data_IF_353963103463
#
_entry.id   IF_353963103463
#
_cell.length_a   1.000
_cell.length_b   1.000
_cell.length_c   1.000
_cell.angle_alpha   90.00
_cell.angle_beta   90.00
_cell.angle_gamma   90.00
#
_symmetry.space_group_name_H-M   'P 1'
#
loop_
_entity.id
_entity.type
_entity.pdbx_description
1 polymer ?
#
# COMPACT_ATOMS: atom_id res chain seq x y z
N UNK A 1 1.71 18.89 0.79
CA UNK A 1 2.97 19.30 -0.30
C UNK A 1 2.54 18.01 -1.29
N UNK A 2 2.77 17.67 -2.57
CA UNK A 2 3.40 16.02 -3.67
C UNK A 2 4.71 16.00 -3.32
N UNK A 3 5.16 14.44 -3.55
CA UNK A 3 6.04 14.13 -3.90
C UNK A 3 6.98 13.71 -4.91
N UNK A 4 7.45 14.04 -6.13
CA UNK A 4 8.04 13.86 -7.16
C UNK A 4 8.72 12.72 -7.16
N UNK A 5 8.38 11.36 -7.84
CA UNK A 5 9.23 10.46 -7.92
C UNK A 5 9.68 10.55 -9.41
N UNK A 6 10.60 10.82 -9.38
CA UNK A 6 11.39 11.46 -11.30
C UNK A 6 11.61 10.43 -12.41
N UNK A 7 11.53 9.44 -11.67
CA UNK A 7 12.02 7.89 -12.61
C UNK A 7 11.46 7.52 -13.04
N UNK A 8 9.85 7.22 -12.30
CA UNK A 8 8.65 6.79 -12.35
C UNK A 8 8.15 7.85 -13.09
N UNK A 9 7.35 8.74 -13.06
CA UNK A 9 6.59 9.41 -13.75
C UNK A 9 5.04 10.11 -12.70
N UNK A 10 5.78 9.82 -11.45
CA UNK A 10 4.70 9.73 -10.33
C UNK A 10 4.65 11.01 -9.65
N UNK A 11 3.34 11.86 -9.15
CA UNK A 11 3.41 12.80 -8.79
C UNK A 11 1.92 12.05 -7.65
N UNK A 12 2.89 11.95 -6.47
CA UNK A 12 1.42 11.34 -5.40
C UNK A 12 1.08 12.43 -4.67
N UNK A 13 -0.02 12.67 -4.33
CA UNK A 13 -0.69 13.57 -3.35
C UNK A 13 -0.99 12.68 -1.88
N UNK A 14 -0.04 12.95 -0.74
CA UNK A 14 -0.10 12.32 0.51
C UNK A 14 -1.49 12.53 1.15
N UNK A 15 -2.07 13.96 0.67
CA UNK A 15 -2.60 14.45 1.56
C UNK A 15 -4.65 13.79 0.99
N UNK A 16 -4.32 13.91 -0.26
CA UNK A 16 -5.65 13.63 -0.85
C UNK A 16 -5.98 11.58 -0.79
N UNK A 17 -4.54 11.05 -0.82
CA UNK A 17 -4.11 9.74 -0.26
C UNK A 17 -4.83 9.15 0.68
N UNK A 18 -4.68 10.22 1.71
CA UNK A 18 -5.02 10.23 3.27
C UNK A 18 -6.79 10.00 3.38
N UNK A 19 -6.80 11.29 2.82
CA UNK A 19 -8.67 11.15 2.94
C UNK A 19 -9.11 10.24 2.04
N UNK A 20 -9.55 9.85 0.96
CA UNK A 20 -9.47 8.68 0.29
C UNK A 20 -9.54 7.75 1.13
N UNK A 21 -8.43 6.81 1.90
CA UNK A 21 -8.41 5.88 2.62
C UNK A 21 -9.47 6.29 3.92
N UNK A 22 -9.47 7.32 4.32
CA UNK A 22 -10.11 7.99 5.86
C UNK A 22 -11.74 7.57 5.14
N UNK A 23 -12.25 7.80 4.15
CA UNK A 23 -13.24 7.87 3.68
C UNK A 23 -14.23 6.81 3.39
N UNK A 24 -12.99 5.69 2.98
CA UNK A 24 -13.62 4.21 2.89
C UNK A 24 -13.59 3.49 4.19
N UNK A 25 -12.81 3.71 4.98
CA UNK A 25 -12.60 3.57 5.95
C UNK A 25 -14.31 3.71 6.91
N UNK A 26 -14.49 4.98 6.92
CA UNK A 26 -15.73 5.59 7.30
C UNK A 26 -17.20 4.92 6.32
N UNK A 27 -17.06 5.02 5.33
CA UNK A 27 -18.23 4.15 4.58
C UNK A 27 -18.30 2.84 5.11
N UNK A 28 -16.99 2.06 5.06
CA UNK A 28 -17.19 0.54 4.73
C UNK A 28 -17.69 0.51 6.50
N UNK A 29 -17.09 1.05 8.00
CA UNK A 29 -18.10 1.24 8.88
C UNK A 29 -19.73 1.47 8.97
N UNK A 30 -19.50 2.53 8.34
CA UNK A 30 -21.27 2.88 8.50
C UNK A 30 -21.95 2.23 7.65
N UNK A 31 -21.68 1.18 6.64
CA UNK A 31 -22.13 0.20 6.25
C UNK A 31 -21.71 -1.34 7.07
N UNK A 32 -21.31 -1.22 7.99
CA UNK A 32 -21.09 -2.70 9.04
C UNK A 32 -20.39 -3.70 8.62
N UNK A 33 -19.29 -3.21 7.35
CA UNK A 33 -18.90 -4.03 6.91
C UNK A 33 -17.50 -4.35 7.14
N UNK A 34 -16.61 -3.47 8.08
CA UNK A 34 -15.94 -3.84 8.87
C UNK A 34 -16.38 -3.23 10.36
N UNK A 35 -15.42 -4.07 11.63
CA UNK A 35 -15.62 -3.75 12.93
C UNK A 35 -15.29 -2.35 13.52
N UNK A 36 -15.45 -1.98 14.65
CA UNK A 36 -14.96 -0.75 15.26
C UNK A 36 -13.25 -0.60 15.53
N UNK A 37 -12.84 -1.99 15.75
CA UNK A 37 -11.80 -2.31 15.65
C UNK A 37 -10.71 -1.91 15.02
N UNK A 38 -10.79 -2.90 13.98
CA UNK A 38 -10.54 -2.61 12.72
C UNK A 38 -10.70 -1.59 11.71
N UNK A 39 -11.59 -0.71 12.13
CA UNK A 39 -11.74 0.95 11.64
C UNK A 39 -10.76 1.63 12.46
N UNK A 40 -10.85 1.36 13.57
CA UNK A 40 -9.67 2.19 14.21
C UNK A 40 -7.99 1.71 13.91
N UNK A 41 -8.12 0.92 13.92
CA UNK A 41 -6.50 0.45 13.60
C UNK A 41 -6.08 0.81 12.13
N UNK A 42 -7.03 0.67 11.08
CA UNK A 42 -6.47 1.29 10.15
C UNK A 42 -6.78 3.02 9.76
N UNK A 43 -7.53 3.28 10.74
CA UNK A 43 -7.32 5.16 10.77
C UNK A 43 -6.41 5.33 11.23
N UNK A 44 -5.78 4.66 12.20
CA UNK A 44 -4.81 5.43 13.29
C UNK A 44 -3.58 5.08 12.42
N UNK A 45 -3.37 3.74 11.35
CA UNK A 45 -2.49 3.27 10.71
C UNK A 45 -2.05 4.74 9.38
N UNK A 46 -3.02 4.83 8.79
CA UNK A 46 -3.22 6.19 8.01
C UNK A 46 -2.46 7.32 8.15
N UNK A 47 -2.96 7.82 9.86
CA UNK A 47 -2.58 8.74 11.01
C UNK A 47 -1.13 9.33 10.66
N UNK A 48 -0.35 8.00 11.46
CA UNK A 48 0.85 7.63 11.60
C UNK A 48 2.01 7.37 10.30
N UNK A 49 0.77 7.04 9.23
CA UNK A 49 1.79 7.13 7.87
C UNK A 49 3.19 8.41 7.74
N UNK A 50 3.59 7.64 6.95
CA UNK A 50 4.80 8.68 6.55
C UNK A 50 4.28 9.45 5.07
N UNK A 51 4.18 10.68 4.58
CA UNK A 51 4.02 11.23 3.49
C UNK A 51 4.29 10.61 2.18
N UNK A 52 4.98 9.94 2.63
CA UNK A 52 5.86 8.93 1.26
C UNK A 52 5.21 7.96 0.61
N UNK A 53 5.01 7.94 -0.53
CA UNK A 53 4.48 6.70 -1.68
C UNK A 53 4.21 5.33 -0.95
N UNK A 54 5.78 4.79 -0.72
CA UNK A 54 5.90 3.59 -0.41
C UNK A 54 5.08 3.06 1.12
N UNK A 55 4.97 4.17 1.87
CA UNK A 55 4.44 3.98 3.42
C UNK A 55 3.06 3.66 2.97
N UNK A 56 2.69 4.78 2.40
CA UNK A 56 1.37 4.66 2.09
C UNK A 56 0.74 3.45 1.11
N UNK A 57 1.20 3.22 0.44
CA UNK A 57 0.95 1.83 -0.28
C UNK A 57 1.38 0.62 0.42
N UNK A 58 2.13 0.42 0.76
CA UNK A 58 2.57 -0.69 2.09
C UNK A 58 1.34 -0.93 3.43
N UNK A 59 1.21 0.41 4.13
CA UNK A 59 -0.09 0.68 4.77
C UNK A 59 -1.81 -0.01 4.48
N UNK A 60 -1.91 1.10 3.06
CA UNK A 60 -2.95 0.00 2.56
C UNK A 60 -3.18 -1.33 2.37
N UNK A 61 -1.90 -1.94 2.11
CA UNK A 61 -2.02 -3.34 1.43
C UNK A 61 -1.46 -4.36 2.99
N UNK A 62 -1.57 -3.35 4.13
CA UNK A 62 -1.63 -4.25 5.46
C UNK A 62 -3.05 -4.26 5.84
N UNK A 63 -4.09 -3.52 5.37
CA UNK A 63 -5.31 -4.07 5.36
C UNK A 63 -6.51 -4.10 4.41
N UNK A 64 -6.09 -5.54 3.89
CA UNK A 64 -7.01 -5.64 2.82
C UNK A 64 -8.35 -5.91 2.83
N UNK A 65 -8.84 -6.22 4.13
CA UNK A 65 -10.28 -6.18 3.93
C UNK A 65 -10.75 -5.08 4.30
N UNK A 66 -10.16 -3.99 4.40
CA UNK A 66 -10.85 -2.08 4.13
C UNK A 66 -10.91 -1.79 3.14
N UNK A 67 -9.40 -2.20 2.51
CA UNK A 67 -9.40 -1.27 0.88
C UNK A 67 -9.38 -2.23 0.27
N UNK A 68 -9.21 -3.30 -0.10
CA UNK A 68 -8.65 -4.77 -1.24
C UNK A 68 -7.29 -4.47 -1.53
N UNK A 69 -7.64 -5.12 -2.73
CA UNK A 69 -5.84 -5.37 -2.76
C UNK A 69 -5.58 -4.32 -4.40
N UNK A 70 -6.17 -4.17 -4.53
CA UNK A 70 -6.17 -2.96 -5.87
C UNK A 70 -6.02 -0.95 -5.23
N UNK A 71 -4.55 -1.39 -4.26
CA UNK A 71 -3.81 -0.20 -3.80
C UNK A 71 -4.23 0.91 -4.86
N UNK A 72 -3.87 0.96 -6.21
CA UNK A 72 -4.04 2.22 -6.83
C UNK A 72 -5.38 2.87 -6.72
N UNK A 73 -6.15 2.34 -6.58
CA UNK A 73 -7.74 3.21 -6.36
C UNK A 73 -8.04 4.18 -5.00
N UNK A 74 -6.91 3.87 -4.21
CA UNK A 74 -7.36 4.95 -2.65
C UNK A 74 -5.53 5.49 -3.07
N UNK A 75 -4.72 5.14 -3.69
CA UNK A 75 -3.56 6.14 -3.84
C UNK A 75 -4.11 7.06 -4.96
N UNK A 76 -3.81 8.68 -4.51
CA UNK A 76 -4.01 9.43 -4.98
C UNK A 76 -2.58 10.30 -5.69
N UNK A 77 -2.92 10.68 -7.13
CA UNK A 77 -1.59 11.30 -7.39
C UNK A 77 -2.36 11.37 -9.13
N UNK A 78 -1.16 11.79 -9.71
CA UNK A 78 -0.73 11.56 -11.77
C UNK A 78 0.37 11.21 -12.04
N UNK A 79 -0.29 10.00 -13.08
CA UNK A 79 1.26 10.12 -13.74
C UNK A 79 1.66 11.05 -14.75
N UNK A 80 3.04 11.05 -15.03
CA UNK A 80 3.06 12.09 -15.96
C UNK A 80 4.32 11.53 -16.95
N UNK A 81 3.66 11.00 -18.40
CA UNK A 81 4.56 10.38 -19.15
C UNK A 81 3.44 9.61 -19.75
N UNK A 82 4.24 8.75 -20.54
CA UNK A 82 3.39 7.46 -21.29
C UNK A 82 2.44 6.56 -20.50
N UNK A 83 3.09 6.45 -19.23
CA UNK A 83 2.35 5.42 -18.57
C UNK A 83 1.27 5.41 -17.91
N UNK A 84 0.05 4.59 -18.23
CA UNK A 84 -1.07 4.97 -17.00
C UNK A 84 -0.48 4.84 -15.72
N UNK A 85 -1.49 5.71 -14.85
CA UNK A 85 -1.58 5.81 -13.49
C UNK A 85 -1.57 4.69 -12.51
N UNK A 86 -1.94 3.39 -12.86
CA UNK A 86 -2.35 1.96 -12.61
C UNK A 86 -1.07 1.26 -12.69
N UNK A 87 -0.06 1.50 -14.09
CA UNK A 87 0.94 0.68 -14.80
C UNK A 87 2.42 1.45 -13.91
N UNK A 88 2.13 2.46 -13.52
CA UNK A 88 2.82 3.15 -13.32
C UNK A 88 3.46 2.72 -11.29
N UNK A 89 2.29 2.55 -10.97
CA UNK A 89 2.40 2.38 -9.39
C UNK A 89 2.36 0.61 -9.21
N UNK A 90 2.30 0.07 -10.40
CA UNK A 90 2.59 -1.24 -10.39
C UNK A 90 3.63 -1.45 -10.83
N UNK A 91 4.66 -0.91 -11.55
CA UNK A 91 5.88 -0.73 -11.77
C UNK A 91 6.84 -0.29 -10.54
N UNK A 92 6.30 1.21 -9.88
CA UNK A 92 7.06 1.44 -8.71
C UNK A 92 6.90 0.28 -7.50
N UNK A 93 5.98 -0.36 -7.35
CA UNK A 93 5.95 -1.23 -6.41
C UNK A 93 6.57 -2.71 -6.56
N UNK A 94 6.80 -3.12 -7.39
CA UNK A 94 7.67 -4.00 -8.53
C UNK A 94 9.05 -4.04 -8.33
N UNK A 95 9.57 -2.42 -8.20
CA UNK A 95 10.86 -2.43 -8.60
C UNK A 95 11.20 -2.36 -7.35
N UNK A 96 10.56 -1.17 -6.45
CA UNK A 96 9.96 -1.13 -4.59
C UNK A 96 10.48 -2.57 -3.76
N UNK A 97 10.11 -3.65 -4.35
CA UNK A 97 10.02 -4.89 -4.09
C UNK A 97 11.38 -5.50 -4.45
N UNK A 98 11.56 -5.57 -5.45
CA UNK A 98 12.93 -5.99 -5.81
C UNK A 98 14.42 -5.80 -5.46
N UNK A 99 14.16 -4.83 -4.91
CA UNK A 99 15.47 -3.97 -3.90
C UNK A 99 15.05 -4.14 -2.66
N UNK A 100 14.14 -4.30 -2.44
CA UNK A 100 13.97 -3.92 -0.70
C UNK A 100 13.51 -5.16 0.27
N UNK A 101 13.00 -5.98 -1.06
CA UNK A 101 12.33 -7.21 -0.67
C UNK A 101 11.03 -7.26 -0.16
N UNK A 102 10.52 -6.48 0.20
CA UNK A 102 8.91 -5.60 0.27
C UNK A 102 9.03 -4.41 0.63
N UNK A 103 7.89 -3.80 0.26
CA UNK A 103 7.31 -2.40 0.78
C UNK A 103 7.88 -1.79 2.43
N UNK A 104 7.72 -0.84 2.92
CA UNK A 104 7.65 -0.18 4.27
C UNK A 104 6.44 -0.34 4.62
N UNK A 105 6.56 -0.94 5.68
CA UNK A 105 4.63 -0.97 6.49
C UNK A 105 4.10 -2.26 6.00
N UNK A 106 4.51 -2.31 4.50
CA UNK A 106 3.70 -4.07 4.38
C UNK A 106 4.36 -5.21 5.28
N UNK A 107 2.98 -6.02 5.93
CA UNK A 107 3.06 -6.98 6.27
C UNK A 107 4.32 -8.04 5.78
N UNK A 108 5.39 -8.15 6.15
CA UNK A 108 6.10 -9.22 5.78
C UNK A 108 5.17 -10.78 5.37
N UNK A 109 5.12 -11.04 4.56
CA UNK A 109 4.58 -12.13 3.90
C UNK A 109 4.81 -13.39 4.80
N UNK A 110 3.90 -13.44 6.40
CA UNK A 110 3.92 -14.63 7.06
C UNK A 110 3.94 -15.88 6.04
N UNK A 111 5.65 -16.24 5.86
CA UNK A 111 5.02 -17.65 4.96
C UNK A 111 4.67 -18.18 6.10
N UNK A 112 3.16 -19.02 5.86
CA UNK A 112 2.90 -19.78 7.04
C UNK A 112 3.89 -20.67 7.04
N UNK A 113 4.00 -21.46 7.98
CA UNK A 113 5.10 -22.34 8.78
C UNK A 113 5.36 -23.70 7.99
N UNK A 114 5.14 -23.82 6.70
CA UNK A 114 5.26 -24.55 5.54
C UNK A 114 4.87 -24.41 4.13
N UNK A 115 5.06 -23.00 3.98
CA UNK A 115 4.52 -22.73 2.98
C UNK A 115 6.26 -23.01 1.68
N UNK A 116 5.43 -23.24 0.55
CA UNK A 116 6.83 -22.95 -0.19
C UNK A 116 7.53 -21.82 -0.42
N UNK A 117 6.73 -20.74 -0.10
CA UNK A 117 7.69 -19.52 0.07
C UNK A 117 9.09 -19.83 1.17
N UNK A 118 8.77 -20.44 2.35
CA UNK A 118 9.44 -20.33 3.04
C UNK A 118 10.70 -21.22 2.66
N UNK A 119 10.13 -22.70 2.52
CA UNK A 119 11.36 -23.03 2.06
C UNK A 119 12.12 -22.74 0.97
N UNK A 120 11.38 -22.24 -0.28
CA UNK A 120 12.77 -21.05 -1.06
C UNK A 120 13.53 -20.03 -0.71
N UNK A 121 13.07 -19.39 0.51
CA UNK A 121 14.13 -18.49 1.42
C UNK A 121 14.95 -19.13 2.11
N UNK A 122 14.94 -19.91 2.48
CA UNK A 122 15.98 -20.84 3.41
C UNK A 122 16.27 -21.71 2.22
N UNK A 123 16.15 -22.07 1.37
CA UNK A 123 17.35 -22.82 0.40
C UNK A 123 18.40 -21.11 -0.68
N UNK A 124 17.65 -20.48 -0.01
CA UNK A 124 18.65 -18.80 -0.88
C UNK A 124 19.73 -18.85 0.01
N UNK A 125 19.28 -19.31 1.32
CA UNK A 125 20.71 -18.97 2.27
C UNK A 125 21.33 -19.87 2.53
N UNK A 126 21.35 -21.50 2.00
CA UNK A 126 21.96 -22.15 1.73
C UNK A 126 23.31 -22.60 0.85
#
# INVERSE_FOLDING_TARGET
>A
MSVVYKQEGIIHSPEHTAIAAKTIIVRKRRRKQITALEARRAFTAIESDDDDLEAQIGTILSYPTIFGRQYWTVVRGTSFGPALWRDALETFVRETRAKNGALRNEPIPVYAENSLAMFMRDATKA
#
